data_IF_888552920514
#
_entry.id   IF_888552920514
#
_cell.length_a   1.000
_cell.length_b   1.000
_cell.length_c   1.000
_cell.angle_alpha   90.00
_cell.angle_beta   90.00
_cell.angle_gamma   90.00
#
_symmetry.space_group_name_H-M   'P 1'
#
loop_
_entity.id
_entity.type
_entity.pdbx_description
1 polymer ?
#
# COMPACT_ATOMS: atom_id res chain seq x y z
N UNK A 1 -8.56 10.47 -6.35
CA UNK A 1 -8.04 10.74 -5.08
C UNK A 1 -7.27 12.47 -5.25
N UNK A 2 -8.01 13.14 -4.28
CA UNK A 2 -7.27 14.55 -4.62
C UNK A 2 -5.54 14.86 -4.51
N UNK A 3 -5.15 15.23 -5.67
CA UNK A 3 -3.44 15.31 -5.42
C UNK A 3 -3.00 15.43 -4.46
N UNK A 4 -3.38 16.71 -3.69
CA UNK A 4 -2.66 17.11 -2.18
C UNK A 4 -2.52 15.98 -1.19
N UNK A 5 -3.33 14.65 -1.24
CA UNK A 5 -3.35 13.96 -0.24
C UNK A 5 -2.06 12.79 -0.48
N UNK A 6 -1.91 12.66 -1.77
CA UNK A 6 -1.08 11.92 -1.93
C UNK A 6 0.50 11.74 -1.44
N UNK A 7 0.61 13.24 -0.60
CA UNK A 7 1.53 13.27 0.41
C UNK A 7 1.62 12.41 1.96
N UNK A 8 0.23 12.42 2.07
CA UNK A 8 0.37 11.62 3.44
C UNK A 8 0.21 10.13 3.21
N UNK A 9 0.42 9.43 4.16
CA UNK A 9 1.51 8.14 4.16
C UNK A 9 -0.34 7.33 3.21
N UNK A 10 0.61 6.30 2.32
CA UNK A 10 -0.55 5.72 1.71
C UNK A 10 -1.64 4.31 2.54
N UNK A 11 -0.95 4.00 3.60
CA UNK A 11 -1.44 2.92 4.19
C UNK A 11 -2.86 3.75 4.83
N UNK A 12 -3.18 4.81 5.06
CA UNK A 12 -4.02 6.08 5.65
C UNK A 12 -4.99 6.06 4.42
N UNK A 13 -4.36 6.70 3.53
CA UNK A 13 -5.27 6.88 2.10
C UNK A 13 -6.09 5.76 1.43
N UNK A 14 -5.16 5.12 1.29
CA UNK A 14 -5.97 3.49 0.70
C UNK A 14 -6.85 3.28 1.21
N UNK A 15 -6.80 2.89 2.59
CA UNK A 15 -7.75 2.36 3.65
C UNK A 15 -9.17 3.17 4.27
N UNK A 16 -8.63 4.80 4.24
CA UNK A 16 -9.65 5.12 4.79
C UNK A 16 -10.87 5.22 4.11
N UNK A 17 -12.40 4.99 4.82
CA UNK A 17 -13.24 4.61 4.34
C UNK A 17 -13.77 3.07 4.10
N UNK A 18 -12.44 2.34 3.99
CA UNK A 18 -12.57 1.11 3.37
C UNK A 18 -12.93 0.14 4.54
N UNK A 19 -13.71 -1.29 4.25
CA UNK A 19 -13.70 -2.52 5.46
C UNK A 19 -12.86 -3.63 4.67
N UNK A 20 -12.24 -3.94 5.38
CA UNK A 20 -11.31 -5.40 5.21
C UNK A 20 -10.40 -5.56 6.39
N UNK A 21 -9.37 -6.55 6.58
CA UNK A 21 -8.77 -6.86 7.86
C UNK A 21 -7.91 -5.71 8.07
N UNK A 22 -7.71 -4.45 7.18
CA UNK A 22 -6.67 -3.30 7.63
C UNK A 22 -5.16 -3.57 7.66
N UNK A 23 -4.97 -4.79 6.70
CA UNK A 23 -3.50 -5.36 6.84
C UNK A 23 -2.38 -4.32 6.30
N UNK A 24 -2.80 -3.25 5.62
CA UNK A 24 -2.01 -1.89 4.93
C UNK A 24 -1.60 -1.33 6.33
N UNK A 25 -2.39 -0.96 7.11
CA UNK A 25 -2.33 -0.11 8.41
C UNK A 25 -1.06 -0.73 9.03
N UNK A 26 -0.77 -2.02 9.29
CA UNK A 26 0.70 -3.14 9.56
C UNK A 26 1.49 -2.30 9.16
N UNK A 27 2.10 -1.69 8.07
CA UNK A 27 2.94 -1.11 7.26
C UNK A 27 3.46 0.38 7.83
N UNK A 28 2.15 1.43 8.30
CA UNK A 28 2.72 2.40 9.20
C UNK A 28 4.44 2.47 9.82
N UNK A 29 5.01 3.02 10.12
CA UNK A 29 5.89 2.65 11.16
C UNK A 29 5.38 3.31 12.56
N UNK A 30 4.57 3.90 12.31
CA UNK A 30 3.64 4.52 13.44
C UNK A 30 2.91 3.37 15.05
N UNK A 31 2.63 2.65 13.73
CA UNK A 31 1.97 1.09 14.25
C UNK A 31 2.91 0.04 14.59
N UNK A 32 3.66 0.11 13.64
CA UNK A 32 5.11 -1.32 13.51
C UNK A 32 5.18 -1.43 15.37
N UNK A 33 5.12 -2.55 15.74
CA UNK A 33 5.89 -3.47 16.92
C UNK A 33 4.44 -3.39 17.61
N UNK A 34 3.35 -2.66 17.22
CA UNK A 34 1.94 -2.87 18.23
C UNK A 34 1.16 -4.06 17.79
N UNK A 35 1.13 -4.81 18.65
CA UNK A 35 0.02 -6.19 18.52
C UNK A 35 -1.14 -6.10 17.96
N UNK A 36 -1.37 -7.10 17.29
CA UNK A 36 -2.06 -7.62 16.38
C UNK A 36 -3.55 -7.26 16.77
N UNK A 37 -3.98 -7.68 18.25
CA UNK A 37 -5.14 -7.21 18.67
C UNK A 37 -5.24 -6.18 19.52
N UNK A 38 -4.20 -5.77 19.68
CA UNK A 38 -4.74 -3.89 20.39
C UNK A 38 -4.57 -3.53 19.17
N UNK A 39 -4.64 -3.20 18.03
CA UNK A 39 -4.96 -2.60 16.70
C UNK A 39 -6.16 -3.28 16.05
N UNK A 40 -6.99 -4.53 16.79
CA UNK A 40 -8.07 -5.13 15.65
C UNK A 40 -8.58 -5.88 16.86
N UNK A 41 -9.38 -4.80 17.62
CA UNK A 41 -10.19 -4.99 18.69
C UNK A 41 -11.57 -5.56 18.01
N UNK A 42 -12.25 -6.88 18.53
CA UNK A 42 -13.26 -7.76 18.03
C UNK A 42 -13.92 -7.25 19.08
N UNK A 43 -15.00 -6.75 19.51
CA UNK A 43 -15.88 -6.10 20.76
C UNK A 43 -16.19 -5.19 19.95
N UNK A 44 -18.06 -5.77 20.30
CA UNK A 44 -19.04 -4.30 20.76
C UNK A 44 -19.34 -3.15 19.47
N UNK A 45 -18.64 -3.51 18.13
CA UNK A 45 -19.10 -3.34 16.88
C UNK A 45 -18.90 -1.40 17.23
N UNK A 46 -18.42 -1.04 18.25
CA UNK A 46 -18.81 0.35 18.00
C UNK A 46 -17.14 0.90 17.64
N UNK A 47 -17.03 2.29 17.50
CA UNK A 47 -15.58 2.94 16.55
C UNK A 47 -14.59 2.90 17.94
N UNK A 48 -13.44 2.33 17.76
CA UNK A 48 -12.84 2.52 19.10
C UNK A 48 -11.22 3.48 18.59
N UNK A 49 -10.51 4.46 19.69
CA UNK A 49 -9.39 5.01 18.74
C UNK A 49 -8.14 4.15 19.67
N UNK A 50 -7.44 4.31 18.89
CA UNK A 50 -6.01 3.92 18.79
C UNK A 50 -5.12 5.22 18.58
N UNK A 51 -4.15 5.09 19.89
CA UNK A 51 -3.48 6.21 20.16
C UNK A 51 -1.70 6.07 19.87
N UNK A 52 -0.95 6.71 18.84
CA UNK A 52 -0.20 6.25 18.89
C UNK A 52 0.79 7.80 18.91
N UNK A 53 1.13 8.00 20.54
CA UNK A 53 1.08 9.23 20.87
C UNK A 53 2.66 10.12 20.34
N UNK A 54 3.50 9.15 20.73
CA UNK A 54 5.04 9.37 20.45
C UNK A 54 5.13 9.74 18.78
N UNK A 55 4.43 9.40 18.07
CA UNK A 55 4.40 9.54 16.67
C UNK A 55 3.10 11.08 15.93
N UNK A 56 2.27 11.60 17.55
CA UNK A 56 1.09 11.99 16.47
C UNK A 56 0.25 11.48 15.72
N UNK A 57 -0.14 10.36 15.64
CA UNK A 57 -1.19 9.57 15.36
C UNK A 57 -2.23 9.01 16.09
N UNK A 58 -3.77 9.01 16.02
CA UNK A 58 -4.68 8.87 16.58
C UNK A 58 -5.33 8.21 15.33
N UNK A 59 -5.60 6.49 15.00
CA UNK A 59 -6.91 6.42 14.74
C UNK A 59 -8.08 5.99 15.05
N UNK A 60 -9.19 6.03 14.37
CA UNK A 60 -10.59 5.88 14.35
C UNK A 60 -10.64 4.52 13.56
N UNK A 61 -11.02 3.53 14.09
CA UNK A 61 -11.17 1.82 14.08
C UNK A 61 -12.54 1.39 14.18
N UNK A 62 -13.27 0.41 13.68
CA UNK A 62 -14.43 -0.24 14.22
C UNK A 62 -14.78 -1.58 13.37
N UNK A 63 -14.89 -2.68 14.64
CA UNK A 63 -15.36 -3.97 13.87
C UNK A 63 -16.76 -4.15 13.23
N UNK A 64 -16.57 -4.36 12.41
CA UNK A 64 -18.05 -4.38 11.45
C UNK A 64 -18.56 -6.06 11.84
N UNK A 65 -18.46 -6.95 12.07
CA UNK A 65 -18.85 -8.10 12.40
C UNK A 65 -18.03 -9.17 13.31
N UNK A 66 -18.29 -8.34 14.66
CA UNK A 66 -17.34 -8.80 15.93
C UNK A 66 -17.72 -10.36 16.21
N UNK A 67 -18.90 -10.83 16.07
CA UNK A 67 -19.39 -12.27 16.05
C UNK A 67 -18.60 -12.84 14.89
N UNK A 68 -18.09 -12.78 13.83
CA UNK A 68 -16.95 -13.70 12.90
C UNK A 68 -16.30 -14.32 13.38
N UNK A 69 -15.95 -15.36 12.43
CA UNK A 69 -14.62 -15.85 13.26
C UNK A 69 -13.43 -15.27 12.65
N UNK A 70 -12.52 -15.29 13.30
CA UNK A 70 -11.22 -14.49 13.84
C UNK A 70 -10.56 -14.44 11.84
N UNK A 71 -10.61 -15.70 10.53
CA UNK A 71 -10.35 -15.68 9.54
C UNK A 71 -11.11 -14.83 9.22
N UNK A 72 -12.76 -14.41 8.68
CA UNK A 72 -13.17 -13.54 8.36
C UNK A 72 -13.36 -12.42 8.78
N UNK A 73 -13.59 -11.72 9.62
CA UNK A 73 -13.63 -10.62 10.63
C UNK A 73 -12.68 -9.53 9.72
N UNK A 74 -14.07 -8.05 9.78
CA UNK A 74 -13.94 -7.22 9.15
C UNK A 74 -13.67 -6.09 10.30
N UNK A 75 -12.45 -4.89 9.70
CA UNK A 75 -12.50 -3.75 10.21
C UNK A 75 -12.91 -2.80 9.15
N UNK A 76 -13.78 -1.67 9.79
CA UNK A 76 -13.82 -0.47 9.08
C UNK A 76 -12.31 0.48 9.73
N UNK A 77 -12.53 1.49 8.60
CA UNK A 77 -11.15 2.46 9.21
C UNK A 77 -11.97 3.73 8.74
N UNK A 78 -12.27 4.54 9.92
CA UNK A 78 -13.62 5.41 9.88
C UNK A 78 -12.53 6.97 9.51
N UNK A 79 -11.32 6.88 9.96
CA UNK A 79 -10.75 8.17 10.29
C UNK A 79 -9.36 7.87 10.77
N UNK A 80 -8.60 9.36 11.02
CA UNK A 80 -7.29 9.64 11.17
C UNK A 80 -7.24 11.00 11.67
N UNK A 81 -6.50 11.05 12.82
CA UNK A 81 -5.95 12.23 13.10
C UNK A 81 -4.68 13.00 13.51
N UNK A 82 -3.83 13.41 12.73
CA UNK A 82 -2.46 14.17 13.35
C UNK A 82 -2.55 15.00 14.15
N UNK A 83 -1.43 14.75 15.40
CA UNK A 83 -0.84 16.36 16.09
C UNK A 83 0.29 16.76 15.51
N UNK A 84 -0.25 18.28 15.22
CA UNK A 84 0.65 18.71 14.55
C UNK A 84 1.78 18.96 15.08
N UNK A 85 2.42 18.86 16.25
CA UNK A 85 2.98 19.02 17.25
C UNK A 85 4.05 17.57 17.50
N UNK A 86 3.25 16.72 17.09
CA UNK A 86 4.25 15.35 17.58
C UNK A 86 4.36 14.83 16.17
N UNK A 87 3.41 15.06 14.99
CA UNK A 87 3.82 14.22 13.60
C UNK A 87 5.00 14.41 13.13
N UNK A 88 5.69 13.07 12.87
CA UNK A 88 6.96 13.34 12.00
C UNK A 88 6.73 12.74 10.81
N UNK A 89 6.15 12.45 9.92
CA UNK A 89 5.44 11.74 8.71
C UNK A 89 5.35 12.56 7.62
N UNK A 90 5.07 11.89 6.77
CA UNK A 90 4.90 13.12 5.11
C UNK A 90 3.75 13.80 6.02
N UNK A 91 4.22 14.91 4.97
CA UNK A 91 3.48 16.38 5.03
C UNK A 91 3.16 16.97 3.93
N UNK A 92 2.58 17.77 3.64
CA UNK A 92 1.82 18.55 2.33
C UNK A 92 3.11 19.64 1.80
N UNK A 93 4.09 20.23 2.48
CA UNK A 93 4.89 21.14 2.47
C UNK A 93 5.83 20.45 3.51
N UNK A 94 7.33 21.85 2.92
CA UNK A 94 8.23 21.29 3.55
C UNK A 94 8.53 21.61 5.12
N UNK A 95 7.68 22.23 6.09
CA UNK A 95 7.84 23.31 6.69
C UNK A 95 7.07 22.69 8.01
N UNK A 96 6.07 21.58 7.51
CA UNK A 96 5.39 20.86 8.08
C UNK A 96 4.16 21.13 9.23
N UNK A 97 3.51 20.60 9.30
CA UNK A 97 1.88 20.77 9.68
C UNK A 97 2.16 21.70 10.84
N UNK A 98 3.14 21.99 11.96
CA UNK A 98 2.81 23.10 13.14
C UNK A 98 2.69 24.26 12.03
N UNK A 99 3.09 24.26 11.20
CA UNK A 99 3.32 25.93 10.30
C UNK A 99 2.38 26.47 9.82
N UNK A 100 1.53 24.96 8.68
CA UNK A 100 0.15 25.38 8.03
C UNK A 100 -0.85 26.10 8.65
N UNK A 101 -1.29 27.22 7.70
CA UNK A 101 -1.94 28.21 8.21
C UNK A 101 -3.74 27.38 7.28
N UNK A 102 -4.48 27.57 7.91
CA UNK A 102 -6.12 27.43 7.29
C UNK A 102 -6.12 27.93 5.52
N UNK A 103 -5.29 29.08 5.30
CA UNK A 103 -5.42 29.25 3.67
C UNK A 103 -4.58 28.14 2.88
N UNK A 104 -3.46 27.83 3.65
CA UNK A 104 -2.88 27.33 2.65
C UNK A 104 -3.52 25.69 2.58
N UNK A 105 -3.89 25.35 3.78
CA UNK A 105 -4.88 24.17 3.66
C UNK A 105 -6.41 23.93 2.56
N UNK A 106 -6.66 25.39 2.50
CA UNK A 106 -7.98 25.27 1.73
C UNK A 106 -7.16 25.48 -0.29
N UNK A 107 -6.14 26.10 -0.41
CA UNK A 107 -5.93 26.17 -1.67
C UNK A 107 -4.93 25.08 -2.46
N UNK A 108 -4.50 24.02 -1.43
CA UNK A 108 -4.19 22.72 -1.49
C UNK A 108 -5.03 21.36 -1.38
N UNK A 109 -6.10 21.36 -0.66
CA UNK A 109 -7.03 20.51 -0.79
C UNK A 109 -8.22 20.86 -0.68
N UNK A 110 -8.56 22.02 -1.02
CA UNK A 110 -10.53 22.26 -1.29
C UNK A 110 -11.14 22.04 -2.77
N UNK A 111 -11.75 21.08 -3.04
CA UNK A 111 -11.60 21.05 -4.26
C UNK A 111 -13.01 22.30 -5.11
N UNK A 112 -13.47 23.11 -3.77
CA UNK A 112 -14.45 24.77 -4.03
C UNK A 112 -13.96 25.10 -3.08
N UNK A 113 -12.79 26.46 -2.82
CA UNK A 113 -13.42 27.34 -1.65
C UNK A 113 -14.38 27.68 -1.48
N UNK A 114 -15.31 28.08 -1.72
CA UNK A 114 -16.97 28.83 -1.23
C UNK A 114 -17.87 27.64 -0.49
N UNK A 115 -17.00 25.95 -0.55
CA UNK A 115 -17.68 24.78 -0.06
C UNK A 115 -16.90 24.96 1.59
N UNK A 116 -16.37 26.08 1.63
CA UNK A 116 -15.24 25.51 3.18
C UNK A 116 -15.98 26.71 4.58
N UNK A 117 -16.21 25.51 5.47
CA UNK A 117 -16.46 26.43 6.64
C UNK A 117 -15.26 26.48 7.68
N UNK A 118 -14.89 27.84 7.28
CA UNK A 118 -13.65 28.15 8.02
C UNK A 118 -14.28 29.34 9.07
N UNK A 119 -14.05 28.78 10.47
CA UNK A 119 -14.54 29.64 11.59
C UNK A 119 -13.59 29.90 13.16
N UNK A 120 -12.50 29.95 12.84
CA UNK A 120 -11.62 29.90 13.47
C UNK A 120 -11.87 29.58 14.95
N UNK A 121 -11.12 28.88 15.47
CA UNK A 121 -10.00 28.14 15.27
C UNK A 121 -10.00 27.15 14.64
N UNK A 122 -11.61 27.01 13.66
CA UNK A 122 -11.68 25.42 12.99
C UNK A 122 -11.98 25.88 11.76
N UNK A 123 -11.52 24.56 11.40
CA UNK A 123 -11.70 24.78 9.33
C UNK A 123 -12.11 22.86 9.20
N UNK A 124 -13.03 23.31 8.07
CA UNK A 124 -13.81 21.93 7.34
C UNK A 124 -14.66 22.03 6.37
N UNK A 125 -14.20 21.38 5.66
CA UNK A 125 -14.63 21.08 4.06
C UNK A 125 -14.32 19.56 3.55
N UNK A 126 -14.98 19.39 2.54
CA UNK A 126 -15.23 18.19 1.63
C UNK A 126 -13.94 17.82 0.42
N UNK A 127 -13.64 17.01 0.52
CA UNK A 127 -12.56 16.61 -0.18
C UNK A 127 -12.08 14.93 -0.82
N UNK A 128 -12.30 14.66 -2.49
CA UNK A 128 -11.99 13.99 -3.31
C UNK A 128 -11.22 12.33 -2.51
N UNK A 129 -11.87 11.70 -2.50
CA UNK A 129 -10.97 10.28 -1.39
C UNK A 129 -10.48 9.61 -2.73
N UNK A 130 -10.36 8.48 -2.17
CA UNK A 130 -9.97 6.97 -3.31
C UNK A 130 -11.19 6.55 -3.89
N UNK A 131 -11.43 5.63 -4.74
CA UNK A 131 -11.87 5.20 -5.27
C UNK A 131 -13.82 5.92 -5.53
N UNK A 132 -13.67 7.11 -5.33
CA UNK A 132 -14.63 7.98 -5.78
C UNK A 132 -15.64 8.26 -4.13
N UNK A 133 -15.00 7.99 -3.16
CA UNK A 133 -15.22 8.36 -2.06
C UNK A 133 -15.24 9.67 -1.69
N UNK A 134 -15.73 10.74 -0.87
CA UNK A 134 -15.53 11.89 -0.01
C UNK A 134 -15.20 11.70 0.81
N UNK A 135 -14.45 12.65 1.69
CA UNK A 135 -13.98 12.32 3.20
C UNK A 135 -14.07 13.76 3.52
N UNK A 136 -14.40 13.77 4.65
CA UNK A 136 -14.23 14.96 5.39
C UNK A 136 -12.97 15.46 5.89
N UNK A 137 -12.44 16.87 5.64
CA UNK A 137 -11.28 17.26 6.54
C UNK A 137 -12.21 18.11 7.51
N UNK A 138 -11.30 17.96 8.90
CA UNK A 138 -11.41 18.65 9.75
C UNK A 138 -10.23 19.18 10.08
N UNK A 139 -9.70 20.23 10.70
CA UNK A 139 -8.31 21.15 11.35
C UNK A 139 -8.82 22.24 12.38
N UNK A 140 -7.94 22.20 13.25
CA UNK A 140 -8.15 22.63 14.04
C UNK A 140 -6.61 23.73 14.47
N UNK A 141 -6.55 24.87 15.11
CA UNK A 141 -5.74 25.79 14.59
C UNK A 141 -5.48 26.25 16.03
N UNK A 142 -4.19 26.52 16.78
CA UNK A 142 -4.28 27.45 18.16
C UNK A 142 -4.84 28.99 18.02
N UNK A 143 -5.66 29.37 18.87
CA UNK A 143 -6.11 30.67 18.75
C UNK A 143 -4.71 31.60 19.12
N UNK A 144 -3.78 31.52 19.38
CA UNK A 144 -3.13 32.62 19.69
C UNK A 144 -1.64 32.61 18.79
N UNK A 145 -1.16 31.34 18.21
CA UNK A 145 -0.36 31.34 17.40
C UNK A 145 -0.78 30.93 16.22
N UNK A 146 -2.14 31.04 15.63
CA UNK A 146 -2.39 30.52 14.50
C UNK A 146 -2.05 29.61 13.59
N UNK A 147 -1.00 28.16 14.07
CA UNK A 147 -0.09 27.56 14.27
C UNK A 147 -1.30 25.98 14.03
N UNK A 148 -1.47 25.65 12.89
CA UNK A 148 -1.94 23.78 13.17
C UNK A 148 -1.70 23.03 14.84
N UNK A 149 -3.20 23.03 14.95
CA UNK A 149 -3.05 21.72 16.32
C UNK A 149 -3.21 20.75 15.65
N UNK A 150 -4.22 20.04 15.13
CA UNK A 150 -4.95 19.00 14.29
C UNK A 150 -5.30 19.07 13.29
N UNK A 151 -5.19 18.04 12.40
CA UNK A 151 -5.30 17.88 11.18
C UNK A 151 -6.40 15.96 11.26
N UNK A 152 -7.71 16.80 10.40
CA UNK A 152 -8.58 15.10 11.08
C UNK A 152 -9.28 14.54 9.89
N UNK A 153 -8.77 13.56 8.97
CA UNK A 153 -9.61 13.33 7.84
C UNK A 153 -10.55 11.70 7.99
N UNK A 154 -11.88 12.23 7.46
CA UNK A 154 -12.90 11.30 8.22
C UNK A 154 -13.75 10.93 6.95
N UNK A 155 -13.58 9.35 6.94
CA UNK A 155 -14.95 8.99 5.76
C UNK A 155 -15.99 9.36 5.63
N UNK A 156 -16.66 10.19 4.79
CA UNK A 156 -18.12 10.56 4.53
C UNK A 156 -18.68 9.37 3.46
N UNK A 157 -20.09 9.30 3.94
CA UNK A 157 -21.25 7.72 3.16
C UNK A 157 -20.54 6.26 3.13
N UNK A 158 -20.69 5.50 2.39
CA UNK A 158 -20.84 3.80 2.91
C UNK A 158 -19.14 3.19 2.62
N UNK A 159 -19.07 2.21 3.02
CA UNK A 159 -17.79 1.30 3.35
C UNK A 159 -17.25 0.66 1.90
N UNK A 160 -16.61 1.13 1.05
CA UNK A 160 -16.00 0.31 0.16
C UNK A 160 -15.70 -0.72 0.74
N UNK A 161 -15.46 -1.80 -0.05
CA UNK A 161 -14.17 -2.99 -0.03
C UNK A 161 -12.71 -2.21 -0.45
N UNK A 162 -12.02 -2.73 0.66
CA UNK A 162 -10.27 -2.24 0.51
C UNK A 162 -9.70 -2.62 -0.94
N UNK A 163 -8.97 -1.53 -1.23
CA UNK A 163 -7.77 -2.33 -2.22
C UNK A 163 -7.01 -3.14 -1.47
N UNK A 164 -6.80 -4.49 -2.74
CA UNK A 164 -6.26 -5.49 -1.99
C UNK A 164 -4.71 -4.82 -2.04
N UNK A 165 -3.73 -5.46 -1.04
CA UNK A 165 -2.53 -5.34 -0.46
C UNK A 165 -1.39 -5.49 -1.69
N UNK A 166 -0.94 -4.50 -2.36
CA UNK A 166 -0.21 -4.14 -3.29
C UNK A 166 1.17 -5.43 -2.63
N UNK A 167 1.14 -6.32 -3.23
CA UNK A 167 2.64 -7.38 -3.31
C UNK A 167 3.77 -6.01 -3.60
N UNK A 168 4.90 -6.15 -1.93
CA UNK A 168 5.66 -5.13 -1.67
C UNK A 168 6.82 -4.69 -2.49
N UNK A 169 6.23 -3.95 -3.10
CA UNK A 169 7.18 -3.35 -4.37
C UNK A 169 8.89 -3.08 -3.75
N UNK A 170 9.82 -4.34 -4.62
CA UNK A 170 11.36 -3.77 -3.97
C UNK A 170 11.98 -2.27 -4.99
N UNK A 171 11.94 -1.27 -4.24
CA UNK A 171 12.26 -0.06 -3.91
C UNK A 171 12.86 0.59 -2.92
N UNK A 172 13.54 1.01 -2.64
CA UNK A 172 14.71 2.32 -3.80
C UNK A 172 16.16 1.06 -3.70
N UNK A 173 16.77 1.04 -4.83
CA UNK A 173 17.57 2.14 -5.57
C UNK A 173 18.19 3.17 -5.44
N UNK A 174 19.36 3.48 -5.49
CA UNK A 174 20.18 4.75 -6.16
C UNK A 174 20.30 4.32 -7.91
N UNK A 175 19.33 5.60 -7.96
CA UNK A 175 19.14 6.46 -9.21
C UNK A 175 19.84 5.26 -10.53
N UNK A 176 19.11 4.87 -11.44
CA UNK A 176 18.11 5.27 -12.14
C UNK A 176 19.39 5.83 -13.51
N UNK A 177 18.25 5.93 -15.04
CA UNK A 177 16.43 5.95 -15.48
C UNK A 177 16.59 4.54 -16.20
N UNK A 178 15.52 4.45 -17.27
CA UNK A 178 14.37 5.17 -17.36
C UNK A 178 13.36 4.03 -17.98
N UNK A 179 11.83 4.64 -18.09
CA UNK A 179 10.76 4.45 -19.69
C UNK A 179 10.72 2.77 -19.87
N UNK A 180 9.08 3.03 -19.46
CA UNK A 180 8.29 2.47 -20.44
C UNK A 180 8.14 0.27 -20.75
N UNK A 181 6.53 0.16 -20.87
CA UNK A 181 5.38 0.20 -21.01
C UNK A 181 4.84 -1.32 -21.65
N UNK A 182 3.69 -1.38 -21.23
CA UNK A 182 2.85 -2.81 -20.82
C UNK A 182 2.59 -3.27 -21.89
N UNK A 183 3.06 -4.32 -22.27
CA UNK A 183 2.93 -5.78 -22.85
C UNK A 183 3.22 -6.76 -22.82
N UNK A 184 2.84 -7.82 -21.97
CA UNK A 184 1.97 -9.12 -22.44
C UNK A 184 1.78 -9.90 -21.08
N UNK A 185 0.52 -10.70 -21.56
CA UNK A 185 0.08 -11.70 -20.30
C UNK A 185 1.30 -12.65 -19.00
N UNK A 186 0.72 -13.74 -18.43
CA UNK A 186 1.72 -14.36 -17.80
C UNK A 186 2.44 -14.74 -18.50
N UNK A 187 4.25 -14.65 -18.71
CA UNK A 187 5.05 -15.33 -19.38
C UNK A 187 5.01 -16.76 -19.28
N UNK A 188 5.08 -17.34 -20.54
CA UNK A 188 4.90 -19.05 -20.58
C UNK A 188 5.91 -19.58 -19.88
N UNK A 189 5.71 -20.98 -19.02
CA UNK A 189 6.22 -21.39 -18.52
C UNK A 189 6.56 -22.98 -18.57
N UNK A 190 7.14 -23.79 -18.79
CA UNK A 190 7.58 -25.02 -19.13
C UNK A 190 8.42 -25.59 -18.19
N UNK A 191 8.00 -27.27 -18.11
CA UNK A 191 9.05 -27.72 -17.43
C UNK A 191 10.17 -28.72 -18.30
N UNK A 192 11.53 -29.03 -18.06
CA UNK A 192 12.33 -30.02 -18.94
C UNK A 192 12.18 -30.80 -19.22
N UNK A 193 12.18 -31.41 -20.66
CA UNK A 193 11.26 -32.42 -21.69
C UNK A 193 9.88 -31.94 -22.27
N UNK A 194 9.05 -31.04 -21.39
CA UNK A 194 7.75 -30.36 -22.18
C UNK A 194 8.15 -29.65 -23.49
N UNK A 195 7.25 -29.48 -24.67
CA UNK A 195 7.21 -28.79 -25.88
C UNK A 195 7.48 -26.80 -24.96
N UNK A 196 8.10 -26.27 -26.06
CA UNK A 196 7.93 -24.81 -25.79
C UNK A 196 7.16 -24.35 -26.12
N UNK A 197 5.85 -23.66 -25.42
CA UNK A 197 5.10 -23.04 -25.95
C UNK A 197 5.20 -21.89 -26.74
N UNK A 198 6.52 -20.92 -26.60
CA UNK A 198 6.80 -19.94 -27.56
C UNK A 198 8.31 -19.66 -28.00
N UNK A 199 8.26 -19.20 -28.95
CA UNK A 199 10.08 -18.74 -29.41
C UNK A 199 10.36 -17.98 -28.55
N UNK A 200 11.85 -18.19 -28.28
CA UNK A 200 12.43 -16.81 -27.39
C UNK A 200 13.58 -17.31 -26.36
N UNK A 201 13.93 -16.54 -25.95
CA UNK A 201 14.62 -16.79 -24.77
C UNK A 201 13.97 -17.00 -23.07
N UNK A 202 14.59 -18.20 -23.01
CA UNK A 202 13.98 -19.24 -21.48
C UNK A 202 15.14 -18.66 -20.53
N UNK A 203 14.37 -18.47 -19.12
CA UNK A 203 15.17 -19.04 -18.03
C UNK A 203 14.92 -20.19 -17.20
N UNK A 204 15.54 -21.15 -16.73
CA UNK A 204 15.88 -22.60 -15.63
C UNK A 204 16.09 -21.85 -14.51
N UNK A 205 14.80 -21.70 -13.32
CA UNK A 205 14.97 -22.12 -12.03
C UNK A 205 14.73 -23.15 -11.27
N UNK A 206 15.05 -23.44 -10.19
CA UNK A 206 14.94 -24.24 -9.17
C UNK A 206 14.28 -23.51 -8.30
N UNK A 207 13.00 -24.32 -7.18
CA UNK A 207 12.31 -23.89 -6.39
C UNK A 207 13.42 -23.13 -5.71
N UNK A 208 13.21 -21.56 -4.76
CA UNK A 208 13.79 -21.45 -3.78
C UNK A 208 14.28 -22.11 -2.23
N UNK A 209 13.91 -23.25 -2.15
CA UNK A 209 14.15 -23.84 -0.81
C UNK A 209 15.00 -25.28 -1.66
N UNK A 210 15.24 -25.24 -2.95
CA UNK A 210 15.88 -25.99 -2.94
C UNK A 210 17.55 -26.07 -3.23
N UNK A 211 18.04 -27.44 -2.19
CA UNK A 211 19.41 -26.80 -2.02
C UNK A 211 20.62 -26.21 -2.85
N UNK A 212 20.67 -26.46 -4.12
CA UNK A 212 21.72 -25.81 -5.12
C UNK A 212 20.91 -24.66 -5.62
N UNK A 213 19.80 -24.01 -5.53
CA UNK A 213 19.29 -23.15 -5.94
C UNK A 213 19.78 -21.89 -5.80
N UNK A 214 20.44 -21.22 -4.39
CA UNK A 214 21.70 -20.29 -3.98
C UNK A 214 22.53 -20.27 -4.96
N UNK A 215 23.55 -21.37 -5.79
CA UNK A 215 24.37 -21.36 -6.37
C UNK A 215 23.86 -21.25 -7.96
N UNK A 216 22.63 -21.55 -8.52
CA UNK A 216 22.18 -21.77 -9.40
C UNK A 216 21.29 -20.28 -9.97
N UNK A 217 20.97 -19.61 -9.38
CA UNK A 217 21.04 -18.12 -9.36
C UNK A 217 21.34 -17.11 -9.95
N UNK A 218 22.99 -17.93 -9.60
CA UNK A 218 24.26 -16.76 -10.19
C UNK A 218 25.04 -17.86 -11.39
N UNK A 219 24.32 -19.30 -11.99
CA UNK A 219 24.78 -19.80 -12.78
C UNK A 219 24.41 -19.12 -14.17
N UNK A 220 25.41 -18.60 -15.02
CA UNK A 220 25.42 -17.78 -16.46
C UNK A 220 24.17 -19.11 -17.39
N UNK A 221 24.55 -20.24 -17.06
CA UNK A 221 23.81 -21.53 -18.25
C UNK A 221 22.61 -22.11 -17.70
N UNK A 222 21.93 -21.12 -17.47
CA UNK A 222 20.21 -21.22 -17.03
C UNK A 222 19.29 -20.39 -17.61
N UNK A 223 20.03 -19.84 -18.98
CA UNK A 223 19.24 -18.80 -20.07
C UNK A 223 19.66 -19.76 -21.07
N UNK A 224 18.36 -20.41 -21.87
CA UNK A 224 18.55 -21.04 -22.87
C UNK A 224 17.93 -20.36 -24.24
N UNK A 225 17.90 -20.13 -25.21
CA UNK A 225 16.79 -20.04 -26.63
C UNK A 225 16.24 -21.28 -26.99
N UNK A 226 14.97 -20.80 -27.30
CA UNK A 226 14.21 -22.21 -27.90
C UNK A 226 13.21 -21.86 -28.72
N UNK A 227 13.03 -22.55 -30.21
CA UNK A 227 11.62 -21.93 -30.78
C UNK A 227 10.53 -23.20 -30.60
N UNK A 228 9.63 -22.28 -30.62
CA UNK A 228 7.98 -23.01 -30.11
C UNK A 228 7.71 -24.34 -30.78
N UNK A 229 7.66 -25.07 -30.17
CA UNK A 229 7.33 -26.45 -30.16
C UNK A 229 8.20 -27.48 -29.75
N UNK A 230 9.66 -26.98 -29.63
CA UNK A 230 10.72 -27.73 -29.82
C UNK A 230 10.60 -27.89 -27.85
N UNK A 231 11.59 -29.37 -27.64
CA UNK A 231 11.51 -30.12 -26.39
C UNK A 231 12.39 -29.13 -25.82
N UNK A 232 12.08 -28.49 -24.33
CA UNK A 232 12.73 -27.72 -23.26
C UNK A 232 13.61 -28.94 -23.20
N UNK A 233 15.49 -27.83 -23.02
CA UNK A 233 16.23 -28.47 -22.88
C UNK A 233 16.20 -29.02 -21.24
N UNK A 234 17.41 -30.16 -20.72
CA UNK A 234 17.64 -30.10 -19.16
C UNK A 234 18.59 -29.42 -19.17
N UNK A 235 18.75 -28.99 -17.57
CA UNK A 235 20.15 -27.78 -17.00
C UNK A 235 21.18 -28.31 -16.73
N UNK A 236 20.91 -29.85 -16.61
CA UNK A 236 22.24 -30.82 -16.46
C UNK A 236 23.06 -31.26 -15.11
N UNK A 237 21.62 -31.32 -14.34
CA UNK A 237 21.33 -31.63 -13.10
C UNK A 237 21.03 -33.33 -12.89
N UNK A 238 21.24 -33.33 -11.72
CA UNK A 238 20.60 -35.28 -11.60
C UNK A 238 19.23 -35.01 -11.91
N UNK A 239 18.67 -36.03 -12.45
CA UNK A 239 17.11 -35.87 -13.22
C UNK A 239 16.75 -35.70 -11.87
N UNK A 240 16.08 -36.19 -10.58
CA UNK A 240 15.19 -35.86 -9.81
C UNK A 240 15.23 -34.24 -9.21
N UNK A 241 16.47 -33.75 -9.46
CA UNK A 241 16.41 -32.40 -9.36
C UNK A 241 15.83 -31.29 -10.46
N UNK A 242 16.44 -31.73 -11.76
CA UNK A 242 16.24 -30.83 -13.00
C UNK A 242 14.45 -31.32 -13.66
N UNK A 243 13.86 -32.13 -12.76
CA UNK A 243 12.25 -32.50 -12.97
C UNK A 243 11.66 -31.15 -12.35
N UNK A 244 12.32 -30.52 -11.02
CA UNK A 244 11.86 -29.70 -10.59
C UNK A 244 12.35 -28.18 -10.98
N UNK A 245 12.98 -28.33 -11.98
CA UNK A 245 13.35 -27.01 -12.52
C UNK A 245 12.23 -26.44 -13.67
N UNK A 246 11.72 -25.22 -13.45
CA UNK A 246 10.44 -24.28 -14.03
C UNK A 246 11.82 -23.30 -15.28
N UNK A 247 11.47 -23.60 -16.18
CA UNK A 247 12.01 -22.73 -17.44
C UNK A 247 10.80 -21.46 -17.46
N UNK A 248 10.87 -20.13 -17.07
CA UNK A 248 9.95 -19.84 -18.18
C UNK A 248 10.48 -18.79 -18.80
N UNK A 249 9.70 -18.69 -19.79
CA UNK A 249 10.05 -17.20 -20.85
C UNK A 249 10.21 -15.63 -20.92
N UNK A 250 11.07 -15.29 -20.92
CA UNK A 250 11.40 -13.61 -20.77
C UNK A 250 11.36 -12.91 -22.19
N UNK A 251 11.49 -13.12 -23.18
CA UNK A 251 11.20 -12.61 -24.82
C UNK A 251 11.30 -13.17 -25.88
N UNK A 252 10.50 -12.82 -26.97
CA UNK A 252 10.94 -12.93 -28.13
C UNK A 252 11.69 -12.67 -29.19
N UNK A 253 11.82 -12.47 -30.01
CA UNK A 253 11.98 -11.89 -31.25
C UNK A 253 11.01 -11.77 -32.22
#
# INVERSE_FOLDING_TARGET
>A
MHPGLEALPSPLTEQLGTRSRLEWLQRLPEVQGMARDMLFRARDAEPYLLHAEDHGLTLVLQSLDPAAPEGERQWGFQGFTLDASAWKGPWFDKEGPRQAQAETLIEQLADSPDEVMHQHPMLCFAVRGQGGQTWSVVATFDYGTRCLQTFTLTRVGDWRAAAPLPEAPLSHAHAAPQDLDPRDGPTPACRSGMRTPKTGVWEGRLPALHPPACMFVQAPHRFVFKQAGEPMGALGLPAQDDAQVVWTWLRGR
#
